data_IF_704839211997
#
_entry.id   IF_704839211997
#
_cell.length_a   1.000
_cell.length_b   1.000
_cell.length_c   1.000
_cell.angle_alpha   90.00
_cell.angle_beta   90.00
_cell.angle_gamma   90.00
#
_symmetry.space_group_name_H-M   'P 1'
#
loop_
_entity.id
_entity.type
_entity.pdbx_description
1 polymer ?
#
# COMPACT_ATOMS: atom_id res chain seq x y z
N UNK A 1 -2.87 14.35 -7.15
CA UNK A 1 -3.28 13.57 -5.96
C UNK A 1 -2.24 12.93 -5.44
N UNK A 2 -1.79 12.71 -3.78
CA UNK A 2 -1.12 11.50 -3.80
C UNK A 2 -1.06 10.13 -4.30
N UNK A 3 -0.16 9.42 -4.26
CA UNK A 3 -0.20 8.01 -5.12
C UNK A 3 0.62 7.50 -4.38
N UNK A 4 1.09 5.88 -4.56
CA UNK A 4 1.75 5.10 -4.34
C UNK A 4 2.92 5.04 -5.14
N UNK A 5 2.63 4.64 -6.49
CA UNK A 5 3.12 4.30 -7.30
C UNK A 5 3.95 5.83 -8.48
N UNK A 6 4.26 6.35 -7.47
CA UNK A 6 5.24 7.19 -8.17
C UNK A 6 6.63 6.47 -8.99
N UNK A 7 7.34 7.69 -9.88
CA UNK A 7 8.45 7.03 -10.75
C UNK A 7 9.82 7.40 -9.12
N UNK A 8 9.78 7.99 -8.50
CA UNK A 8 10.38 8.36 -7.25
C UNK A 8 10.65 7.06 -6.28
N UNK A 9 9.41 6.54 -6.18
CA UNK A 9 9.45 5.23 -4.69
C UNK A 9 8.67 4.38 -4.68
N UNK A 10 7.69 3.94 -5.75
CA UNK A 10 7.32 2.93 -6.07
C UNK A 10 7.07 2.11 -7.43
N UNK A 11 8.12 2.43 -8.50
CA UNK A 11 8.05 2.40 -9.86
C UNK A 11 9.19 1.16 -10.50
N UNK A 12 8.65 1.14 -11.60
CA UNK A 12 10.01 0.32 -11.97
C UNK A 12 11.12 1.06 -12.35
N UNK A 13 11.51 2.24 -11.76
CA UNK A 13 12.33 3.13 -11.82
C UNK A 13 13.00 3.75 -10.27
N UNK A 14 12.19 3.42 -9.45
CA UNK A 14 12.60 3.26 -7.76
C UNK A 14 11.75 2.26 -7.27
N UNK A 15 11.91 0.80 -6.69
CA UNK A 15 11.86 0.11 -5.72
C UNK A 15 11.73 0.33 -4.48
N UNK A 16 11.01 1.54 -3.68
CA UNK A 16 11.28 1.81 -2.29
C UNK A 16 10.74 0.67 -1.35
N UNK A 17 11.69 0.08 0.00
CA UNK A 17 11.33 -1.31 -0.06
C UNK A 17 11.43 -2.07 -1.00
N UNK A 18 11.99 -2.10 -2.14
CA UNK A 18 11.54 -3.45 -3.34
C UNK A 18 10.24 -3.58 -3.93
N UNK A 19 9.51 -2.81 -3.80
CA UNK A 19 7.71 -2.71 -3.72
C UNK A 19 7.62 -1.99 -5.20
N UNK A 20 7.02 -2.33 -6.23
CA UNK A 20 6.64 -1.65 -7.62
C UNK A 20 4.88 -2.03 -7.36
N UNK A 21 4.73 -0.85 -7.48
CA UNK A 21 3.27 -0.33 -7.04
C UNK A 21 2.34 0.00 -8.05
N UNK A 22 3.06 -0.03 -9.63
CA UNK A 22 3.42 1.04 -10.81
C UNK A 22 2.57 -0.43 -11.97
N UNK A 23 2.58 -1.66 -11.13
CA UNK A 23 2.34 -2.61 -11.79
C UNK A 23 1.09 -3.35 -11.19
N UNK A 24 0.09 -3.68 -11.91
CA UNK A 24 -1.19 -4.03 -10.49
C UNK A 24 -0.90 -5.61 -10.43
N UNK A 25 -0.31 -6.55 -11.11
CA UNK A 25 -0.12 -7.95 -10.84
C UNK A 25 0.95 -7.76 -9.63
N UNK A 26 1.81 -7.31 -10.06
CA UNK A 26 3.67 -7.56 -9.79
C UNK A 26 2.80 -7.05 -8.25
N UNK A 27 2.19 -5.49 -8.52
CA UNK A 27 2.20 -5.54 -6.84
C UNK A 27 1.09 -6.00 -5.63
N UNK A 28 0.04 -6.79 -6.36
CA UNK A 28 -0.49 -7.88 -5.42
C UNK A 28 0.40 -8.65 -4.97
N UNK A 29 0.97 -9.05 -5.77
CA UNK A 29 2.08 -10.66 -5.37
C UNK A 29 3.17 -10.19 -4.74
N UNK A 30 3.65 -8.56 -4.78
CA UNK A 30 4.60 -8.31 -3.84
C UNK A 30 3.91 -7.99 -2.26
N UNK A 31 2.65 -7.58 -2.48
CA UNK A 31 2.29 -6.84 -1.09
C UNK A 31 1.74 -8.04 -0.16
N UNK A 32 1.06 -8.96 -0.98
CA UNK A 32 1.09 -10.35 -0.10
C UNK A 32 2.49 -11.40 0.28
N UNK A 33 2.93 -11.08 -0.95
CA UNK A 33 3.96 -12.24 -0.31
C UNK A 33 5.36 -11.55 0.57
N UNK A 34 4.86 -10.59 0.98
CA UNK A 34 5.98 -9.26 1.85
C UNK A 34 5.58 -9.12 2.89
N UNK A 35 3.85 -9.67 2.97
CA UNK A 35 3.14 -9.84 4.30
C UNK A 35 2.78 -8.10 4.48
N UNK A 36 2.98 -7.36 3.57
CA UNK A 36 2.35 -5.86 3.85
C UNK A 36 0.80 -5.49 4.11
N UNK A 37 0.17 -6.86 3.14
CA UNK A 37 -1.13 -7.06 3.10
C UNK A 37 -1.28 -8.52 3.75
N UNK A 38 -2.02 -8.68 5.00
CA UNK A 38 -2.88 -10.46 5.04
C UNK A 38 -4.38 -10.02 5.32
N UNK A 39 -4.65 -10.66 3.84
CA UNK A 39 -5.78 -11.05 3.57
C UNK A 39 -7.08 -11.35 4.72
N UNK A 40 -7.78 -10.12 5.14
CA UNK A 40 -8.25 -10.08 6.20
C UNK A 40 -8.41 -9.67 7.16
N UNK A 41 -7.18 -9.05 7.54
CA UNK A 41 -6.76 -8.03 9.01
C UNK A 41 -6.54 -7.06 8.49
N UNK A 42 -7.92 -6.42 9.26
CA UNK A 42 -6.87 -4.64 8.72
C UNK A 42 -6.44 -4.17 9.60
N UNK A 43 -5.66 -4.50 10.67
CA UNK A 43 -4.03 -4.03 11.07
C UNK A 43 -3.05 -4.59 10.42
N UNK A 44 -3.03 -4.80 8.96
CA UNK A 44 -2.42 -4.86 8.19
C UNK A 44 -0.98 -4.05 7.93
N UNK A 45 0.08 -3.75 8.02
CA UNK A 45 1.19 -3.11 7.58
C UNK A 45 0.92 -2.21 6.69
N UNK A 46 0.59 -2.49 6.30
CA UNK A 46 0.01 -1.28 4.78
C UNK A 46 -0.91 -0.39 5.40
N UNK A 47 -2.08 -0.46 6.50
CA UNK A 47 -2.97 0.17 7.14
C UNK A 47 -2.19 1.20 8.18
N UNK A 48 -0.96 0.20 8.71
CA UNK A 48 -0.40 1.55 9.39
C UNK A 48 0.32 2.50 9.22
N UNK A 49 1.14 1.93 7.71
CA UNK A 49 1.70 2.96 7.22
C UNK A 49 0.74 4.02 6.40
N UNK A 50 -0.60 3.82 6.34
CA UNK A 50 -1.23 4.76 5.31
C UNK A 50 -1.86 5.46 6.80
N UNK A 51 -2.06 4.95 7.80
CA UNK A 51 -2.52 5.67 9.00
C UNK A 51 -1.43 6.69 9.78
N UNK A 52 -0.14 6.61 9.22
CA UNK A 52 1.04 7.40 9.60
C UNK A 52 1.19 6.68 11.49
N UNK A 53 0.81 6.09 11.54
CA UNK A 53 1.25 5.13 13.19
C UNK A 53 2.72 4.40 13.07
N UNK A 54 3.25 4.28 11.79
CA UNK A 54 4.53 3.78 11.62
C UNK A 54 5.24 5.02 11.51
N UNK A 55 6.96 4.66 12.46
CA UNK A 55 8.23 5.84 12.14
C UNK A 55 8.14 6.65 10.59
N UNK A 56 6.90 6.23 9.68
CA UNK A 56 6.62 6.37 8.39
C UNK A 56 5.70 6.64 8.16
N UNK A 57 5.35 7.28 7.39
CA UNK A 57 3.46 6.99 6.49
C UNK A 57 4.15 7.38 5.05
N UNK A 58 3.03 6.27 4.51
CA UNK A 58 2.69 6.15 2.85
C UNK A 58 1.75 7.40 2.84
N UNK A 59 1.63 7.79 1.71
CA UNK A 59 2.98 8.38 1.04
C UNK A 59 3.35 9.45 1.66
N UNK A 60 4.83 10.07 1.70
CA UNK A 60 5.52 10.79 2.61
C UNK A 60 5.01 12.25 2.40
N UNK A 61 4.52 13.12 1.71
CA UNK A 61 4.52 14.23 1.08
C UNK A 61 2.93 14.66 2.02
N UNK A 62 2.20 13.87 1.10
CA UNK A 62 0.78 13.79 1.85
C UNK A 62 -0.06 12.67 1.90
N UNK A 63 -0.98 12.89 3.04
CA UNK A 63 -1.99 11.50 3.40
C UNK A 63 -2.86 11.23 1.75
N UNK A 64 -2.93 9.91 1.69
CA UNK A 64 -4.10 9.67 1.06
C UNK A 64 -5.36 10.26 1.46
N UNK A 65 -6.07 10.36 0.09
CA UNK A 65 -7.88 10.77 0.85
C UNK A 65 -8.35 9.53 1.40
N UNK A 66 -8.92 10.24 2.64
CA UNK A 66 -9.64 9.03 3.75
C UNK A 66 -10.44 8.14 2.65
N UNK A 67 -11.10 9.01 1.73
CA UNK A 67 -11.71 7.28 0.86
C UNK A 67 -10.74 6.35 0.02
N UNK A 68 -9.68 6.59 0.03
CA UNK A 68 -9.07 5.99 -0.69
C UNK A 68 -8.41 5.09 0.38
N UNK A 69 -7.94 5.63 1.49
CA UNK A 69 -7.69 4.76 2.83
C UNK A 69 -8.81 3.88 2.71
N UNK A 70 -10.12 4.04 3.13
CA UNK A 70 -11.35 3.38 3.50
C UNK A 70 -11.53 2.09 2.42
N UNK A 71 -11.19 2.24 1.39
CA UNK A 71 -11.10 1.44 0.19
C UNK A 71 -10.35 0.56 0.04
N UNK A 72 -8.96 1.01 0.68
CA UNK A 72 -7.61 -0.27 1.17
C UNK A 72 -8.14 -1.13 2.05
N UNK A 73 -8.82 -0.68 3.23
CA UNK A 73 -8.96 -1.08 4.37
C UNK A 73 -10.08 -2.30 4.35
N UNK A 74 -11.53 -1.82 3.69
CA UNK A 74 -12.47 -2.83 2.78
C UNK A 74 -12.22 -3.73 1.97
N UNK A 75 -10.91 -3.56 1.14
CA UNK A 75 -10.40 -4.45 0.39
C UNK A 75 -9.72 -5.03 0.90
N UNK A 76 -8.86 -5.10 2.10
CA UNK A 76 -7.89 -6.25 2.81
C UNK A 76 -9.32 -7.30 3.79
N UNK A 77 -10.45 -6.33 3.94
CA UNK A 77 -11.48 -7.07 5.11
C UNK A 77 -12.10 -8.00 4.44
N UNK A 78 -12.39 -7.61 3.08
CA UNK A 78 -12.90 -9.00 2.01
C UNK A 78 -11.79 -10.07 1.78
N UNK A 79 -10.75 -10.13 2.17
CA UNK A 79 -9.62 -11.40 1.80
C UNK A 79 -8.42 -10.56 0.69
N UNK A 80 -8.64 -9.50 0.75
CA UNK A 80 -7.87 -9.18 -0.32
C UNK A 80 -8.28 -9.83 -1.69
N UNK A 81 -9.43 -9.70 -2.26
CA UNK A 81 -9.85 -10.26 -3.70
C UNK A 81 -8.44 -9.76 -4.93
N UNK A 82 -8.14 -10.54 -5.83
CA UNK A 82 -7.44 -10.10 -6.89
C UNK A 82 -8.30 -9.36 -7.71
#
# INVERSE_FOLDING_TARGET
>A
MPNCATSSCHSALAETAGLRLDDPDLAYDQLLARDFVVPGDPSSTLMSLLAGDERRRMPPDAPLPAADIELVRLWIEAGAPE
#
